data_IF_184388758815
#
_entry.id   IF_184388758815
#
_cell.length_a   1.000
_cell.length_b   1.000
_cell.length_c   1.000
_cell.angle_alpha   90.00
_cell.angle_beta   90.00
_cell.angle_gamma   90.00
#
_symmetry.space_group_name_H-M   'P 1'
#
loop_
_entity.id
_entity.type
_entity.pdbx_description
1 polymer ?
#
# COMPACT_ATOMS: atom_id res chain seq x y z
N UNK A 1 31.03 8.04 -6.17
CA UNK A 1 29.64 9.19 -7.23
C UNK A 1 29.18 9.89 -6.15
N UNK A 2 29.41 11.44 -6.76
CA UNK A 2 29.09 12.23 -6.08
C UNK A 2 27.24 12.59 -6.17
N UNK A 3 26.89 13.69 -5.41
CA UNK A 3 25.44 13.83 -5.29
C UNK A 3 25.23 14.81 -6.82
N UNK A 4 26.35 15.50 -6.85
CA UNK A 4 26.03 16.29 -7.88
C UNK A 4 26.35 15.88 -9.28
N UNK A 5 26.34 14.58 -9.52
CA UNK A 5 26.17 14.38 -11.03
C UNK A 5 24.70 14.11 -10.90
N UNK A 6 24.10 13.82 -10.54
CA UNK A 6 22.64 13.41 -10.39
C UNK A 6 21.50 14.58 -10.24
N UNK A 7 21.13 15.36 -10.99
CA UNK A 7 20.04 16.37 -10.73
C UNK A 7 18.58 15.78 -10.48
N UNK A 8 18.01 16.38 -9.32
CA UNK A 8 16.97 15.62 -9.01
C UNK A 8 15.85 15.60 -10.58
N UNK A 9 15.40 15.95 -11.35
CA UNK A 9 14.57 16.48 -12.49
C UNK A 9 15.39 15.02 -13.10
N UNK A 10 16.83 14.69 -13.23
CA UNK A 10 16.84 13.13 -13.82
C UNK A 10 16.48 12.17 -12.99
N UNK A 11 16.74 12.13 -11.53
CA UNK A 11 16.19 10.99 -10.93
C UNK A 11 14.78 10.86 -11.22
N UNK A 12 14.10 12.17 -11.30
CA UNK A 12 12.12 12.00 -10.73
C UNK A 12 11.82 11.29 -12.50
N UNK A 13 12.67 11.76 -13.22
CA UNK A 13 12.50 11.00 -14.54
C UNK A 13 12.59 9.53 -15.01
N UNK A 14 13.97 9.03 -14.08
CA UNK A 14 14.14 7.78 -14.26
C UNK A 14 13.06 6.92 -13.55
N UNK A 15 12.60 7.67 -12.52
CA UNK A 15 11.90 6.94 -11.25
C UNK A 15 10.32 6.73 -12.26
N UNK A 16 9.61 7.70 -12.23
CA UNK A 16 8.82 7.68 -13.51
C UNK A 16 8.73 6.85 -14.27
N UNK A 17 10.01 6.75 -15.66
CA UNK A 17 9.82 5.66 -16.19
C UNK A 17 10.35 4.37 -15.77
N UNK A 18 10.45 4.03 -14.64
CA UNK A 18 10.51 2.36 -14.04
C UNK A 18 9.20 2.57 -12.76
N UNK A 19 8.48 2.98 -13.22
CA UNK A 19 6.79 3.38 -12.32
C UNK A 19 7.07 3.54 -10.65
N UNK A 20 7.73 4.59 -10.40
CA UNK A 20 7.89 4.27 -9.07
C UNK A 20 8.85 2.90 -8.39
N UNK A 21 9.55 2.46 -9.04
CA UNK A 21 10.58 1.77 -8.46
C UNK A 21 12.26 1.79 -8.00
N UNK A 22 11.91 2.14 -6.88
CA UNK A 22 13.40 2.34 -6.13
C UNK A 22 14.25 1.60 -6.13
N UNK A 23 14.45 0.01 -6.57
CA UNK A 23 15.33 -0.83 -7.00
C UNK A 23 15.91 -0.58 -8.05
N UNK A 24 14.58 -0.78 -8.80
CA UNK A 24 14.79 -0.26 -10.86
C UNK A 24 15.53 0.79 -11.22
N UNK A 25 15.00 1.82 -10.41
CA UNK A 25 15.93 3.18 -10.55
C UNK A 25 17.20 3.06 -10.06
N UNK A 26 17.36 2.76 -8.94
CA UNK A 26 18.38 2.83 -8.41
C UNK A 26 19.66 2.17 -9.24
N UNK A 27 19.22 1.05 -9.81
CA UNK A 27 20.17 0.28 -10.81
C UNK A 27 20.64 0.45 -11.79
N UNK A 28 19.35 1.24 -12.93
CA UNK A 28 19.03 2.38 -13.95
C UNK A 28 20.11 3.56 -13.81
N UNK A 29 20.33 4.40 -12.34
CA UNK A 29 21.71 5.52 -12.40
C UNK A 29 22.52 4.70 -12.02
N UNK A 30 23.02 3.17 -11.96
CA UNK A 30 24.01 2.97 -11.59
C UNK A 30 24.30 2.79 -9.66
N UNK A 31 23.21 3.24 -9.14
CA UNK A 31 23.37 3.21 -7.43
C UNK A 31 22.71 2.22 -7.05
N UNK A 32 23.54 2.32 -5.39
CA UNK A 32 22.48 1.63 -4.75
C UNK A 32 21.56 1.78 -4.38
N UNK A 33 20.53 0.84 -4.28
CA UNK A 33 19.08 1.48 -3.47
C UNK A 33 18.87 2.59 -2.68
N UNK A 34 20.23 1.79 -1.09
CA UNK A 34 20.27 2.38 0.06
C UNK A 34 20.83 3.96 -0.23
N UNK A 35 21.31 4.57 -0.95
CA UNK A 35 21.66 5.53 -1.85
C UNK A 35 21.00 6.45 -2.16
N UNK A 36 19.86 5.74 -2.71
CA UNK A 36 19.02 6.76 -3.32
C UNK A 36 17.69 6.88 -2.08
N UNK A 37 17.71 5.62 -1.34
CA UNK A 37 16.85 6.25 -0.45
C UNK A 37 17.07 7.30 0.44
N UNK A 38 18.85 7.68 0.61
CA UNK A 38 19.09 8.69 1.39
C UNK A 38 18.98 10.00 0.96
N UNK A 39 19.52 10.04 -0.22
CA UNK A 39 19.09 10.89 -1.31
C UNK A 39 17.55 11.84 -1.07
N UNK A 40 16.41 10.73 -1.32
CA UNK A 40 15.18 11.48 -1.24
C UNK A 40 15.35 11.87 0.34
N UNK A 41 15.66 11.21 1.57
CA UNK A 41 15.46 11.65 2.91
C UNK A 41 15.90 12.81 3.18
N UNK A 42 17.36 13.15 2.46
CA UNK A 42 18.19 14.56 3.23
C UNK A 42 17.48 15.83 1.62
N UNK A 43 16.48 15.34 1.26
CA UNK A 43 16.35 16.73 0.15
C UNK A 43 14.85 16.28 -0.06
N UNK A 44 13.74 17.44 0.47
CA UNK A 44 12.94 17.90 0.31
C UNK A 44 12.08 17.65 -0.58
N UNK A 45 12.98 18.27 -1.63
CA UNK A 45 12.24 18.76 -3.14
C UNK A 45 12.58 17.54 -3.92
N UNK A 46 13.51 16.63 -3.79
CA UNK A 46 13.66 15.47 -4.44
C UNK A 46 12.45 14.18 -4.14
N UNK A 47 12.08 14.54 -2.40
CA UNK A 47 11.25 13.42 -1.78
C UNK A 47 9.67 14.11 -2.32
N UNK A 48 9.40 15.42 -2.35
CA UNK A 48 8.14 15.98 -2.92
C UNK A 48 8.15 15.39 -4.52
N UNK A 49 8.94 15.55 -5.21
CA UNK A 49 8.96 15.30 -6.71
C UNK A 49 8.27 13.75 -6.76
N UNK A 50 9.15 13.34 -6.07
CA UNK A 50 9.06 11.68 -5.83
C UNK A 50 7.88 10.95 -5.88
N UNK A 51 6.99 11.44 -4.09
CA UNK A 51 5.64 11.54 -4.07
C UNK A 51 4.84 11.86 -5.02
N UNK A 52 4.94 13.18 -5.77
CA UNK A 52 3.57 13.69 -6.98
C UNK A 52 3.77 13.08 -7.92
N UNK A 53 4.92 11.93 -8.11
CA UNK A 53 4.89 11.11 -9.69
C UNK A 53 4.40 9.65 -8.76
N UNK A 54 4.24 8.90 -7.53
CA UNK A 54 3.66 8.04 -6.81
C UNK A 54 1.95 8.56 -6.97
N UNK A 55 1.62 9.59 -6.62
CA UNK A 55 0.20 10.06 -6.78
C UNK A 55 -0.14 9.66 -8.33
N UNK A 56 0.91 10.55 -8.81
CA UNK A 56 0.35 10.39 -10.50
C UNK A 56 0.42 8.63 -11.40
N UNK A 57 1.15 8.15 -10.48
CA UNK A 57 0.50 6.78 -10.85
C UNK A 57 -0.53 5.72 -10.35
N UNK A 58 -1.10 6.27 -9.19
CA UNK A 58 -2.27 5.77 -8.83
C UNK A 58 -3.13 6.15 -9.33
N UNK A 59 -3.55 7.72 -9.85
CA UNK A 59 -4.12 8.29 -10.62
C UNK A 59 -4.32 7.36 -12.29
N UNK A 60 -3.38 7.26 -12.49
CA UNK A 60 -3.59 6.58 -13.90
C UNK A 60 -3.96 4.79 -13.56
N UNK A 61 -3.74 4.14 -12.38
CA UNK A 61 -3.79 3.31 -11.90
C UNK A 61 -5.32 3.24 -11.82
N UNK A 62 -6.07 4.51 -11.35
CA UNK A 62 -7.62 4.46 -10.52
C UNK A 62 -8.16 4.64 -12.23
N UNK A 63 -7.70 5.17 -12.95
CA UNK A 63 -8.14 5.61 -14.69
C UNK A 63 -8.34 4.23 -15.27
N UNK A 64 -7.39 2.99 -15.09
CA UNK A 64 -7.63 1.94 -15.59
C UNK A 64 -8.62 1.13 -14.93
N UNK A 65 -8.75 1.56 -13.60
CA UNK A 65 -9.67 0.29 -12.86
C UNK A 65 -10.85 0.79 -13.20
N UNK A 66 -11.48 2.43 -13.33
CA UNK A 66 -12.42 2.65 -14.23
C UNK A 66 -12.58 2.49 -15.76
N UNK A 67 -11.95 2.59 -16.55
CA UNK A 67 -11.66 1.65 -17.71
C UNK A 67 -12.80 0.57 -17.84
N UNK A 68 -11.81 -0.53 -16.97
CA UNK A 68 -12.06 -2.00 -16.82
C UNK A 68 -13.87 -1.87 -16.24
N UNK A 69 -14.03 -1.30 -15.65
CA UNK A 69 -15.85 -1.36 -15.21
C UNK A 69 -16.98 -0.94 -16.05
N UNK A 70 -15.89 0.06 -17.10
CA UNK A 70 -17.49 0.73 -17.65
C UNK A 70 -16.94 -0.45 -18.81
N UNK A 71 -16.10 -1.60 -19.38
CA UNK A 71 -16.08 -2.76 -20.24
C UNK A 71 -17.14 -3.63 -19.46
N UNK A 72 -16.98 -3.86 -18.24
CA UNK A 72 -18.20 -4.58 -17.35
C UNK A 72 -17.16 -5.92 -16.80
N UNK A 73 -16.00 -5.53 -16.64
CA UNK A 73 -15.23 -6.25 -16.25
C UNK A 73 -15.48 -6.82 -14.08
N UNK A 74 -16.02 -7.44 -14.24
CA UNK A 74 -16.72 -8.21 -13.02
C UNK A 74 -15.87 -8.21 -11.67
N UNK A 75 -14.51 -8.51 -11.94
CA UNK A 75 -13.89 -8.25 -11.27
C UNK A 75 -13.60 -6.85 -10.24
N UNK A 76 -13.11 -6.20 -11.29
CA UNK A 76 -12.96 -4.41 -11.14
C UNK A 76 -14.16 -4.05 -10.33
N UNK A 77 -15.24 -4.24 -10.75
CA UNK A 77 -16.80 -3.98 -10.19
C UNK A 77 -16.67 -4.50 -9.22
N UNK A 78 -16.51 -5.84 -8.51
CA UNK A 78 -16.69 -5.97 -7.40
C UNK A 78 -15.59 -5.27 -6.44
N UNK A 79 -14.26 -5.49 -6.98
CA UNK A 79 -13.09 -4.95 -6.13
C UNK A 79 -13.12 -3.12 -5.55
N UNK A 80 -13.80 -2.29 -6.62
CA UNK A 80 -14.19 -1.16 -6.53
C UNK A 80 -15.34 -1.11 -5.54
N UNK A 81 -16.38 -1.99 -5.49
CA UNK A 81 -17.71 -1.87 -4.80
C UNK A 81 -17.12 -2.33 -2.99
N UNK A 82 -16.05 -3.31 -3.03
CA UNK A 82 -15.37 -3.55 -1.84
C UNK A 82 -14.39 -2.36 -1.05
N UNK A 83 -14.18 -1.82 -2.00
CA UNK A 83 -13.18 -0.65 -1.01
C UNK A 83 -14.04 0.49 -1.14
N UNK A 84 -14.29 1.31 -1.95
CA UNK A 84 -14.96 2.69 -2.05
C UNK A 84 -16.41 2.69 -1.63
N UNK A 85 -16.95 1.50 -1.98
CA UNK A 85 -18.46 1.04 -1.80
C UNK A 85 -18.64 0.80 0.11
N UNK A 86 -17.66 0.50 0.98
CA UNK A 86 -18.09 -0.16 2.23
C UNK A 86 -19.31 0.81 3.00
N UNK A 87 -19.05 2.34 2.55
CA UNK A 87 -20.54 2.86 3.33
C UNK A 87 -21.62 2.51 2.96
N UNK A 88 -21.92 1.59 1.69
CA UNK A 88 -23.15 1.57 0.84
C UNK A 88 -23.32 -0.09 1.39
N UNK A 89 -22.54 -0.66 2.18
CA UNK A 89 -22.55 -2.29 2.58
C UNK A 89 -21.88 -3.57 2.21
N UNK A 90 -20.96 -2.95 0.80
CA UNK A 90 -19.75 -3.40 0.50
C UNK A 90 -18.98 -3.94 1.01
N UNK A 91 -19.41 -4.49 2.05
CA UNK A 91 -17.92 -5.39 3.20
C UNK A 91 -18.47 -6.57 3.32
N UNK A 92 -17.04 -7.86 3.61
CA UNK A 92 -17.50 -8.63 3.89
C UNK A 92 -17.82 -9.20 5.48
N UNK A 93 -18.47 -9.84 6.02
CA UNK A 93 -18.86 -9.71 7.25
C UNK A 93 -18.06 -11.43 7.38
N UNK A 94 -17.34 -11.06 8.63
CA UNK A 94 -16.81 -12.79 8.69
C UNK A 94 -17.65 -12.92 10.00
N UNK A 95 -18.86 -13.93 9.82
CA UNK A 95 -19.43 -14.73 10.94
C UNK A 95 -18.10 -15.17 11.54
N UNK A 96 -18.47 -15.15 12.85
CA UNK A 96 -17.80 -15.72 13.71
C UNK A 96 -18.71 -16.26 14.54
N UNK A 97 -18.83 -17.65 14.50
CA UNK A 97 -19.47 -18.85 15.26
C UNK A 97 -18.83 -18.65 16.33
N UNK A 98 -19.06 -18.09 17.19
CA UNK A 98 -18.47 -17.92 18.60
C UNK A 98 -19.26 -19.25 19.60
N UNK A 99 -18.74 -20.62 18.81
CA UNK A 99 -19.11 -21.93 19.74
C UNK A 99 -18.16 -21.50 20.88
N UNK A 100 -18.77 -20.90 22.74
CA UNK A 100 -18.13 -21.09 23.60
C UNK A 100 -17.66 -22.52 23.97
N UNK A 101 -16.14 -23.11 23.93
CA UNK A 101 -15.38 -23.91 23.99
C UNK A 101 -16.46 -24.32 25.32
N UNK A 102 -17.28 -25.57 25.67
CA UNK A 102 -17.26 -26.35 27.56
C UNK A 102 -16.48 -26.15 28.11
N UNK A 103 -14.79 -26.13 27.68
CA UNK A 103 -13.97 -25.97 28.40
C UNK A 103 -13.83 -24.55 28.88
N UNK A 104 -14.25 -23.33 28.12
CA UNK A 104 -14.11 -21.93 28.48
C UNK A 104 -15.52 -21.61 29.58
N UNK A 105 -16.42 -22.10 29.11
CA UNK A 105 -17.55 -21.89 30.09
C UNK A 105 -17.59 -23.16 31.64
N UNK A 106 -16.61 -24.25 31.61
CA UNK A 106 -16.45 -24.90 32.75
C UNK A 106 -15.17 -23.51 33.74
N UNK A 107 -14.37 -23.73 33.11
CA UNK A 107 -13.19 -22.62 33.61
C UNK A 107 -14.23 -21.06 34.22
N UNK A 108 -15.18 -20.75 33.82
CA UNK A 108 -15.76 -19.51 34.05
C UNK A 108 -16.89 -19.89 35.22
N UNK A 109 -17.18 -20.87 35.37
CA UNK A 109 -18.05 -21.59 36.51
C UNK A 109 -17.56 -21.65 37.49
N UNK A 110 -16.25 -22.00 37.35
CA UNK A 110 -15.47 -22.18 38.64
C UNK A 110 -15.50 -21.32 39.63
N UNK A 111 -15.60 -21.43 40.86
CA UNK A 111 -15.15 -20.32 41.71
C UNK A 111 -13.47 -19.99 42.14
N UNK A 112 -13.11 -19.06 42.67
CA UNK A 112 -11.90 -18.73 42.67
C UNK A 112 -11.32 -18.69 44.45
N UNK A 113 -11.43 -20.31 44.57
CA UNK A 113 -10.99 -20.57 45.75
C UNK A 113 -9.39 -21.19 45.50
N UNK A 114 -8.94 -20.29 45.98
CA UNK A 114 -7.41 -20.39 46.51
C UNK A 114 -7.36 -19.85 47.72
N UNK A 115 -8.01 -20.47 48.99
CA UNK A 115 -8.09 -19.87 49.79
C UNK A 115 -7.04 -20.27 50.55
N UNK A 116 -5.78 -19.57 50.92
CA UNK A 116 -4.59 -19.49 51.87
C UNK A 116 -4.74 -19.91 53.27
#
# INVERSE_FOLDING_TARGET
MKRKDFPNERIVQVYEKKACNMSATAAALGLGRRTLIQWRDKDPKLAQAMADVEESLIDFSESKLLEQINDGNLTAIIFHLKTKGKKRGYVEKIEQDVTVNPFEKLMMELPDEVED
#
